data_IF_913316782303
#
_entry.id   IF_913316782303
#
_cell.length_a   1.000
_cell.length_b   1.000
_cell.length_c   1.000
_cell.angle_alpha   90.00
_cell.angle_beta   90.00
_cell.angle_gamma   90.00
#
_symmetry.space_group_name_H-M   'P 1'
#
loop_
_entity.id
_entity.type
_entity.pdbx_description
1 polymer ?
#
# COMPACT_ATOMS: atom_id res chain seq x y z
N UNK A 1 -25.55 46.01 35.98
CA UNK A 1 -24.48 45.44 35.09
C UNK A 1 -24.52 44.07 34.77
N UNK A 2 -24.82 43.39 34.13
CA UNK A 2 -25.13 41.96 33.51
C UNK A 2 -24.81 42.02 32.18
N UNK A 3 -24.11 42.98 31.45
CA UNK A 3 -23.87 42.77 29.85
C UNK A 3 -22.34 42.19 29.57
N UNK A 4 -21.33 42.18 30.23
CA UNK A 4 -19.87 42.16 30.45
C UNK A 4 -19.78 40.66 29.97
N UNK A 5 -20.18 39.71 30.87
CA UNK A 5 -19.95 38.42 30.89
C UNK A 5 -20.43 37.17 29.86
N UNK A 6 -21.36 37.85 29.03
CA UNK A 6 -21.95 36.79 27.78
C UNK A 6 -20.62 36.84 26.54
N UNK A 7 -20.07 38.16 26.25
CA UNK A 7 -19.26 38.46 25.37
C UNK A 7 -17.61 37.84 25.48
N UNK A 8 -17.40 37.21 26.64
CA UNK A 8 -16.04 36.60 26.77
C UNK A 8 -16.51 35.18 26.43
N UNK A 9 -17.82 34.50 26.88
CA UNK A 9 -17.83 33.60 27.09
C UNK A 9 -18.07 32.76 25.69
N UNK A 10 -18.65 33.64 24.08
CA UNK A 10 -18.52 33.59 23.00
C UNK A 10 -17.32 33.38 22.22
N UNK A 11 -16.07 34.42 23.07
CA UNK A 11 -15.47 33.98 22.29
C UNK A 11 -13.96 32.69 22.76
N UNK A 12 -14.32 32.14 23.57
CA UNK A 12 -13.17 31.32 24.26
C UNK A 12 -13.90 30.38 23.50
N UNK A 13 -15.08 29.51 23.16
CA UNK A 13 -15.59 28.70 22.00
C UNK A 13 -15.16 28.32 21.03
N UNK A 14 -15.00 29.71 19.83
CA UNK A 14 -14.67 29.95 18.57
C UNK A 14 -13.06 29.82 18.73
N UNK A 15 -12.60 30.40 19.64
CA UNK A 15 -10.99 30.52 19.70
C UNK A 15 -10.64 28.32 19.68
N UNK A 16 -11.22 27.56 20.60
CA UNK A 16 -10.53 26.29 20.72
C UNK A 16 -11.51 25.77 19.66
N UNK A 17 -12.42 26.13 18.81
CA UNK A 17 -12.99 25.48 17.61
C UNK A 17 -11.58 25.57 16.92
N UNK A 18 -10.84 26.72 16.53
CA UNK A 18 -10.02 27.16 15.34
C UNK A 18 -9.04 26.39 15.39
N UNK A 19 -8.52 26.22 16.88
CA UNK A 19 -7.48 25.51 17.07
C UNK A 19 -7.57 23.76 16.70
N UNK A 20 -8.64 23.41 16.89
CA UNK A 20 -8.94 21.79 16.75
C UNK A 20 -8.80 21.40 15.34
N UNK A 21 -9.84 22.74 14.25
CA UNK A 21 -9.68 22.26 13.09
C UNK A 21 -8.31 22.80 12.19
N UNK A 22 -7.02 23.15 13.08
CA UNK A 22 -5.93 23.26 12.52
C UNK A 22 -4.88 22.17 12.71
N UNK A 23 -4.94 21.90 13.96
CA UNK A 23 -4.39 20.59 14.65
C UNK A 23 -4.83 19.11 13.61
N UNK A 24 -6.09 18.75 12.93
CA UNK A 24 -6.53 17.75 12.50
C UNK A 24 -5.89 17.52 11.25
N UNK A 25 -6.09 18.37 10.30
CA UNK A 25 -4.84 17.49 9.13
C UNK A 25 -3.52 18.04 9.09
N UNK A 26 -3.12 18.07 10.56
CA UNK A 26 -1.67 18.00 10.69
C UNK A 26 -1.11 16.08 10.94
N UNK A 27 -2.49 15.77 11.39
CA UNK A 27 -2.30 14.46 11.90
C UNK A 27 -2.53 13.31 11.15
N UNK A 28 -3.71 13.87 10.08
CA UNK A 28 -3.98 13.44 8.97
C UNK A 28 -2.31 13.28 7.97
N UNK A 29 -1.96 13.57 8.05
CA UNK A 29 -1.21 13.92 6.63
C UNK A 29 0.31 12.97 7.36
N UNK A 30 0.62 12.21 8.24
CA UNK A 30 1.60 11.28 8.20
C UNK A 30 0.79 9.99 8.13
N UNK A 31 0.97 9.21 6.81
CA UNK A 31 1.86 7.92 6.92
C UNK A 31 1.22 7.76 5.09
N UNK A 32 1.68 8.80 4.20
CA UNK A 32 2.14 8.48 2.85
C UNK A 32 3.76 7.95 3.17
N UNK A 33 3.41 6.61 2.78
CA UNK A 33 5.47 6.21 2.75
C UNK A 33 5.86 5.57 1.49
N UNK A 34 6.97 6.93 1.44
CA UNK A 34 7.70 6.67 -0.06
C UNK A 34 8.02 5.35 0.07
N UNK A 35 7.51 4.23 -0.24
CA UNK A 35 8.20 3.07 -0.90
C UNK A 35 9.17 3.42 -2.09
N UNK A 36 10.52 2.94 -1.93
CA UNK A 36 11.59 2.88 -2.89
C UNK A 36 11.22 1.50 -3.68
N UNK A 37 11.90 1.48 -4.80
CA UNK A 37 11.85 0.35 -5.81
C UNK A 37 12.76 -0.75 -5.07
N UNK A 38 13.54 -0.35 -4.39
CA UNK A 38 14.57 -1.47 -3.74
C UNK A 38 13.52 -2.14 -2.49
N UNK A 39 12.16 -1.70 -2.04
CA UNK A 39 11.80 -1.55 -0.77
C UNK A 39 10.74 -3.21 -1.59
N UNK A 40 10.03 -2.53 -2.91
CA UNK A 40 9.78 -3.58 -3.20
C UNK A 40 10.61 -5.04 -3.66
N UNK A 41 11.59 -4.60 -4.25
CA UNK A 41 12.34 -5.67 -4.29
C UNK A 41 12.73 -6.68 -3.40
N UNK A 42 12.85 -6.17 -2.10
CA UNK A 42 13.45 -6.77 -0.95
C UNK A 42 12.13 -7.52 -0.64
N UNK A 43 10.90 -7.07 -1.35
CA UNK A 43 9.78 -7.86 -0.50
C UNK A 43 9.34 -8.87 -1.36
N UNK A 44 9.62 -9.07 -2.36
CA UNK A 44 9.47 -9.74 -3.71
C UNK A 44 10.93 -11.04 -3.30
N UNK A 45 11.83 -10.30 -3.00
CA UNK A 45 12.77 -11.78 -2.60
C UNK A 45 12.93 -11.93 -1.60
N UNK A 46 12.04 -11.81 -0.27
CA UNK A 46 11.19 -12.66 0.50
C UNK A 46 10.34 -13.30 0.48
N UNK A 47 9.90 -13.31 -0.68
CA UNK A 47 8.79 -14.31 -0.93
C UNK A 47 9.56 -15.23 -1.94
N UNK A 48 10.50 -15.48 -2.35
CA UNK A 48 11.33 -16.80 -3.41
C UNK A 48 11.35 -18.07 -1.69
N UNK A 49 10.99 -19.02 -2.17
CA UNK A 49 11.06 -20.14 -1.66
C UNK A 49 9.12 -20.51 -0.66
N UNK A 50 8.62 -19.39 -0.72
CA UNK A 50 7.62 -19.27 0.15
C UNK A 50 6.70 -20.12 -0.28
N UNK A 51 5.64 -21.36 0.22
CA UNK A 51 4.65 -22.07 -0.06
C UNK A 51 3.89 -21.19 -0.63
N UNK A 52 3.52 -21.52 -1.82
CA UNK A 52 1.51 -20.98 -2.41
C UNK A 52 0.91 -21.89 -1.89
N UNK A 53 -0.20 -21.94 -1.44
CA UNK A 53 -1.71 -22.49 -1.43
C UNK A 53 -2.76 -22.37 -2.44
N UNK A 54 -2.79 -23.32 -3.44
CA UNK A 54 -3.94 -22.93 -4.65
C UNK A 54 -5.37 -22.54 -3.96
N UNK A 55 -5.72 -23.31 -2.56
CA UNK A 55 -6.77 -23.30 -1.91
C UNK A 55 -6.88 -22.31 -1.77
N UNK A 56 -6.08 -21.67 -0.87
CA UNK A 56 -6.12 -20.05 -0.09
C UNK A 56 -5.96 -18.90 -0.97
N UNK A 57 -5.05 -19.03 -2.26
CA UNK A 57 -4.87 -17.86 -2.87
C UNK A 57 -4.17 -17.10 -2.47
N UNK A 58 -3.34 -16.17 -3.15
CA UNK A 58 -2.32 -15.16 -3.07
C UNK A 58 -2.67 -13.21 -2.28
N UNK A 59 -4.41 -13.88 -1.77
CA UNK A 59 -5.37 -12.39 -1.75
C UNK A 59 -5.58 -11.51 -2.55
N UNK A 60 -6.47 -10.72 -2.35
CA UNK A 60 -7.09 -10.08 -3.41
C UNK A 60 -6.65 -9.49 -4.06
N UNK A 61 -5.15 -9.06 -4.52
CA UNK A 61 -4.79 -7.91 -5.33
C UNK A 61 -3.53 -8.82 -6.44
N UNK A 62 -3.60 -10.02 -5.93
CA UNK A 62 -2.72 -11.57 -7.20
C UNK A 62 -4.19 -11.78 -7.99
N UNK A 63 -3.66 -11.66 -8.97
CA UNK A 63 -4.35 -12.02 -10.46
C UNK A 63 -3.80 -12.79 -11.24
N UNK A 64 -4.07 -14.74 -11.37
CA UNK A 64 -3.40 -15.10 -12.29
C UNK A 64 -3.09 -14.77 -13.84
N UNK A 65 -2.10 -14.98 -14.00
CA UNK A 65 -2.01 -13.64 -15.66
C UNK A 65 -1.09 -15.23 -16.75
N UNK A 66 -0.87 -16.13 -15.96
CA UNK A 66 -0.53 -17.66 -16.95
C UNK A 66 -0.54 -18.74 -15.88
N UNK A 67 -1.02 -19.98 -16.51
CA UNK A 67 -1.21 -21.17 -15.93
C UNK A 67 -1.06 -22.10 -17.57
N UNK A 68 -0.37 -23.41 -17.12
CA UNK A 68 0.05 -24.36 -17.80
C UNK A 68 0.06 -25.70 -16.84
N UNK A 69 0.27 -26.99 -17.54
CA UNK A 69 0.39 -28.41 -16.75
C UNK A 69 1.70 -27.98 -15.51
N UNK A 70 2.67 -27.23 -15.34
CA UNK A 70 3.75 -27.06 -14.78
C UNK A 70 3.94 -26.06 -13.81
N UNK A 71 3.40 -25.20 -13.98
CA UNK A 71 3.74 -23.56 -13.64
C UNK A 71 2.19 -22.59 -13.21
N UNK A 72 2.47 -21.72 -12.71
CA UNK A 72 1.24 -20.77 -12.43
C UNK A 72 2.37 -19.32 -12.22
N UNK A 73 1.90 -18.31 -13.18
CA UNK A 73 2.65 -17.00 -13.09
C UNK A 73 1.31 -16.14 -12.58
N UNK A 74 1.03 -15.55 -11.36
CA UNK A 74 0.79 -14.44 -10.58
C UNK A 74 1.21 -13.15 -10.75
N UNK A 75 0.01 -12.13 -11.10
CA UNK A 75 0.85 -10.73 -11.08
C UNK A 75 -0.14 -9.89 -10.11
N UNK A 76 0.57 -9.06 -9.30
CA UNK A 76 -0.40 -7.94 -8.75
C UNK A 76 0.53 -6.49 -8.92
N UNK A 77 -0.84 -5.81 -9.13
CA UNK A 77 -0.64 -4.25 -9.55
C UNK A 77 -0.65 -3.42 -8.03
N UNK A 78 0.37 -3.09 -7.93
CA UNK A 78 0.84 -1.97 -7.00
C UNK A 78 -0.02 -0.52 -7.15
N UNK A 79 0.45 0.36 -8.53
CA UNK A 79 -0.59 1.29 -9.21
C UNK A 79 -0.65 1.44 -10.76
N UNK A 80 -0.82 2.10 -11.40
CA UNK A 80 -0.65 2.42 -12.15
C UNK A 80 0.52 2.98 -13.12
N UNK A 81 0.86 2.23 -13.94
CA UNK A 81 2.52 1.86 -14.12
C UNK A 81 3.58 0.78 -13.37
N UNK A 82 2.81 0.53 -12.26
CA UNK A 82 3.89 -0.38 -11.83
C UNK A 82 3.35 -2.07 -10.98
N UNK A 83 3.86 -2.79 -11.87
CA UNK A 83 3.41 -4.28 -11.57
C UNK A 83 4.08 -5.27 -11.94
N UNK A 84 3.96 -6.02 -10.97
CA UNK A 84 5.30 -7.50 -11.12
C UNK A 84 4.39 -8.99 -11.06
N UNK A 85 5.01 -9.57 -11.34
CA UNK A 85 4.57 -11.20 -11.74
C UNK A 85 5.53 -11.73 -10.72
N UNK A 86 4.90 -12.83 -10.32
CA UNK A 86 5.64 -14.05 -8.93
C UNK A 86 5.44 -15.84 -10.38
N UNK A 87 6.52 -16.14 -10.25
CA UNK A 87 6.72 -17.85 -10.90
C UNK A 87 6.63 -18.72 -9.94
N UNK A 88 5.49 -19.77 -10.16
CA UNK A 88 5.23 -20.79 -9.08
C UNK A 88 4.83 -22.00 -9.78
N UNK A 89 6.43 -23.20 -10.10
CA UNK A 89 5.95 -24.60 -10.53
C UNK A 89 5.17 -25.05 -9.66
N UNK A 90 3.86 -25.85 -10.50
CA UNK A 90 3.06 -26.96 -9.66
C UNK A 90 3.87 -28.21 -9.07
N UNK A 91 4.61 -28.20 -9.21
CA UNK A 91 5.61 -29.51 -8.29
C UNK A 91 5.49 -29.43 -6.96
N UNK A 92 6.08 -27.89 -6.71
CA UNK A 92 6.64 -28.15 -5.12
C UNK A 92 5.83 -26.62 -4.64
N UNK A 93 4.80 -26.13 -5.49
CA UNK A 93 3.87 -24.85 -5.06
C UNK A 93 4.59 -23.68 -4.71
N UNK A 94 5.90 -23.81 -4.65
CA UNK A 94 6.84 -22.62 -4.14
C UNK A 94 6.98 -21.49 -5.68
N UNK A 95 7.66 -20.28 -4.69
CA UNK A 95 7.49 -18.99 -5.38
C UNK A 95 9.51 -19.11 -6.07
N UNK A 96 9.40 -19.80 -7.16
CA UNK A 96 10.89 -19.69 -7.47
C UNK A 96 11.56 -18.61 -8.01
N UNK A 97 10.81 -17.46 -8.76
CA UNK A 97 11.07 -16.46 -9.46
C UNK A 97 9.77 -15.19 -9.00
N UNK A 98 10.65 -13.78 -9.72
CA UNK A 98 10.23 -12.88 -9.95
C UNK A 98 10.57 -11.68 -10.71
N UNK A 99 9.49 -11.16 -11.22
CA UNK A 99 9.98 -10.08 -12.64
C UNK A 99 8.48 -8.94 -12.66
N UNK A 100 9.51 -7.65 -13.60
CA UNK A 100 8.57 -6.59 -13.33
C UNK A 100 7.44 -6.92 -14.44
N UNK A 101 6.52 -7.09 -14.88
CA UNK A 101 5.72 -7.13 -15.98
C UNK A 101 5.32 -5.80 -16.35
N UNK A 102 5.76 -4.47 -15.77
CA UNK A 102 5.72 -2.99 -16.32
C UNK A 102 7.48 -2.58 -16.39
N UNK A 103 7.34 -1.07 -16.95
CA UNK A 103 9.03 -0.83 -16.65
C UNK A 103 9.19 -0.75 -15.34
N UNK A 104 10.70 -0.78 -15.06
CA UNK A 104 10.90 -0.47 -13.88
C UNK A 104 10.85 1.09 -13.27
N UNK A 105 10.81 1.43 -14.09
CA UNK A 105 10.71 3.77 -14.34
C UNK A 105 8.99 3.92 -13.65
N UNK A 106 8.33 2.99 -13.92
CA UNK A 106 6.67 3.47 -13.66
C UNK A 106 6.79 2.99 -11.55
N UNK A 107 7.92 2.58 -11.78
CA UNK A 107 7.84 2.35 -9.84
C UNK A 107 8.84 2.83 -9.40
N UNK A 108 9.60 4.14 -9.64
CA UNK A 108 10.84 4.68 -9.53
C UNK A 108 10.25 5.85 -8.01
N UNK A 109 8.83 6.80 -8.72
CA UNK A 109 8.59 7.36 -7.85
C UNK A 109 7.40 6.58 -7.03
N UNK A 110 7.55 6.79 -5.80
CA UNK A 110 6.16 5.95 -4.71
C UNK A 110 5.75 6.56 -3.80
N UNK A 111 4.43 7.13 -3.83
CA UNK A 111 3.83 7.41 -2.20
C UNK A 111 3.05 6.03 -1.96
N UNK A 112 2.93 5.13 -1.33
CA UNK A 112 2.35 3.92 -0.88
C UNK A 112 1.46 4.54 0.75
N UNK A 113 0.11 4.81 0.65
CA UNK A 113 -0.60 4.49 1.77
C UNK A 113 -1.25 2.77 1.90
N UNK A 114 -0.32 2.50 2.95
CA UNK A 114 -0.69 1.06 3.63
C UNK A 114 -1.85 0.94 4.00
#
# INVERSE_FOLDING_TARGET
MAFMSNYLRIKSKEIVFVTLIILLPAILSSCAHHMKVADIENYLNSLIGRQYDPALGFGENWKKIYEDEKNIELETRVKKDCSYSIHIPKDTYRIDSWKFTSPRSGCEDMYVFL
#
